data_IF_284619705406
#
_entry.id   IF_284619705406
#
_cell.length_a   1.000
_cell.length_b   1.000
_cell.length_c   1.000
_cell.angle_alpha   90.00
_cell.angle_beta   90.00
_cell.angle_gamma   90.00
#
_symmetry.space_group_name_H-M   'P 1'
#
loop_
_entity.id
_entity.type
_entity.pdbx_description
1 polymer ?
#
# COMPACT_ATOMS: atom_id res chain seq x y z
N UNK A 1 8.79 -12.79 -6.37
CA UNK A 1 8.67 -12.46 -5.09
C UNK A 1 6.80 -12.90 -4.71
N UNK A 2 6.50 -13.53 -3.70
CA UNK A 2 5.42 -14.73 -3.74
C UNK A 2 4.14 -13.04 -2.85
N UNK A 3 2.99 -13.24 -4.58
CA UNK A 3 1.85 -12.26 -4.41
C UNK A 3 1.28 -12.15 -3.29
N UNK A 4 1.11 -11.53 -1.81
CA UNK A 4 0.45 -11.57 -0.86
C UNK A 4 -0.81 -12.13 -1.10
N UNK A 5 -1.03 -12.81 -0.57
CA UNK A 5 -2.72 -13.72 -0.38
C UNK A 5 -4.25 -12.46 -0.97
N UNK A 6 -3.97 -13.07 -2.33
CA UNK A 6 -4.89 -11.59 -3.20
C UNK A 6 -6.21 -11.90 -2.30
N UNK A 7 -6.77 -11.22 -1.36
CA UNK A 7 -8.14 -10.84 -1.24
C UNK A 7 -8.65 -10.81 -2.32
N UNK A 8 -9.82 -11.86 -2.98
CA UNK A 8 -10.10 -11.80 -4.46
C UNK A 8 -10.32 -10.76 -5.12
N UNK A 9 -9.61 -10.10 -5.50
CA UNK A 9 -9.79 -8.35 -6.19
C UNK A 9 -10.66 -8.57 -7.04
N UNK A 10 -10.70 -9.46 -7.73
CA UNK A 10 -11.98 -9.77 -9.12
C UNK A 10 -13.35 -9.34 -8.25
N UNK A 11 -13.81 -10.28 -7.07
CA UNK A 11 -15.02 -9.54 -6.96
C UNK A 11 -15.32 -8.31 -6.49
N UNK A 12 -14.30 -7.98 -5.75
CA UNK A 12 -14.32 -6.06 -5.07
C UNK A 12 -14.17 -5.35 -6.22
N UNK A 13 -13.81 -5.54 -7.45
CA UNK A 13 -13.49 -4.46 -8.75
C UNK A 13 -14.79 -4.06 -9.29
N UNK A 14 -15.41 -5.18 -9.19
CA UNK A 14 -16.68 -5.34 -10.07
C UNK A 14 -17.69 -4.93 -9.34
N UNK A 15 -17.83 -4.22 -8.10
CA UNK A 15 -18.75 -3.53 -7.72
C UNK A 15 -18.76 -1.84 -7.49
N UNK A 16 -19.58 -1.27 -7.92
CA UNK A 16 -19.47 0.36 -8.02
C UNK A 16 -19.49 0.68 -6.42
N UNK A 17 -18.35 1.60 -6.50
CA UNK A 17 -18.55 2.46 -5.37
C UNK A 17 -19.31 3.24 -5.56
N UNK A 18 -20.20 3.55 -4.31
CA UNK A 18 -20.84 4.36 -4.24
C UNK A 18 -20.46 5.82 -4.17
N UNK A 19 -21.47 6.83 -4.50
CA UNK A 19 -20.41 8.61 -4.21
C UNK A 19 -20.65 8.43 -2.75
N UNK A 20 -19.49 9.44 -2.48
CA UNK A 20 -19.45 9.81 -1.43
C UNK A 20 -18.24 9.13 -0.44
N UNK A 21 -17.36 8.02 -1.04
CA UNK A 21 -16.74 7.21 0.02
C UNK A 21 -15.53 7.82 0.22
N UNK A 22 -14.47 7.68 1.33
CA UNK A 22 -13.54 8.27 1.72
C UNK A 22 -12.71 7.62 0.83
N UNK A 23 -11.37 8.53 0.56
CA UNK A 23 -10.47 7.96 -0.51
C UNK A 23 -8.89 8.59 0.74
N UNK A 24 -8.45 7.28 0.97
CA UNK A 24 -7.12 7.59 1.68
C UNK A 24 -6.02 7.40 1.18
N UNK A 25 -5.28 8.17 1.15
CA UNK A 25 -3.36 7.30 0.75
C UNK A 25 -2.27 6.93 2.15
N UNK A 26 -2.41 5.60 2.09
CA UNK A 26 -1.66 4.65 2.84
C UNK A 26 -0.15 5.20 2.57
N UNK A 27 0.70 5.51 3.59
CA UNK A 27 1.65 5.48 3.41
C UNK A 27 2.98 4.80 3.96
N UNK A 28 4.01 3.63 3.71
CA UNK A 28 4.15 3.07 4.09
C UNK A 28 5.91 3.38 3.90
N UNK A 29 6.11 3.16 4.87
CA UNK A 29 8.37 2.90 5.00
C UNK A 29 8.68 1.52 4.31
N UNK A 30 9.34 1.87 3.69
CA UNK A 30 9.96 -0.02 3.32
C UNK A 30 11.04 -0.72 3.50
N UNK A 31 11.63 0.57 4.36
CA UNK A 31 13.04 0.00 4.58
C UNK A 31 12.77 -0.02 6.75
N UNK A 32 13.27 -0.91 7.03
CA UNK A 32 13.41 -1.42 8.27
C UNK A 32 14.64 -0.23 9.30
N UNK A 33 13.91 0.54 10.21
CA UNK A 33 15.12 1.66 10.80
C UNK A 33 16.49 0.60 11.73
N UNK A 34 17.38 1.62 10.72
CA UNK A 34 18.72 0.92 11.45
C UNK A 34 19.53 2.19 11.33
N UNK A 35 20.80 2.28 11.75
CA UNK A 35 21.67 3.20 11.72
C UNK A 35 21.74 4.02 10.20
N UNK A 36 21.68 3.34 9.47
CA UNK A 36 21.97 4.00 7.99
C UNK A 36 20.42 4.71 7.14
N UNK A 37 19.38 3.94 7.89
CA UNK A 37 17.99 4.88 7.33
C UNK A 37 18.08 5.46 8.31
N UNK A 38 18.42 5.65 9.37
CA UNK A 38 18.01 7.30 10.24
C UNK A 38 19.06 8.49 10.14
N UNK A 39 20.12 7.76 9.69
CA UNK A 39 20.94 9.14 8.85
C UNK A 39 20.59 9.61 7.55
N UNK A 40 19.96 8.96 6.80
CA UNK A 40 19.13 9.30 5.62
C UNK A 40 17.55 9.78 6.02
N UNK A 41 17.01 9.85 7.03
CA UNK A 41 15.57 10.23 7.60
C UNK A 41 16.41 11.58 8.41
N UNK A 42 17.28 11.56 8.90
CA UNK A 42 17.59 13.11 9.24
C UNK A 42 18.54 14.05 7.83
N UNK A 43 18.87 13.37 6.90
CA UNK A 43 19.02 14.43 5.95
C UNK A 43 17.43 14.28 5.00
N UNK A 44 17.08 14.02 5.71
CA UNK A 44 15.88 13.80 4.45
C UNK A 44 15.03 12.71 3.28
N UNK A 45 15.77 12.05 3.89
CA UNK A 45 15.78 10.79 2.70
C UNK A 45 15.11 9.38 3.34
N UNK A 46 14.39 8.79 2.53
CA UNK A 46 13.77 7.68 2.80
C UNK A 46 12.94 6.69 1.75
N UNK A 47 13.09 5.83 1.88
CA UNK A 47 12.05 5.05 0.33
C UNK A 47 10.61 4.77 0.62
N UNK A 48 9.75 5.33 0.32
CA UNK A 48 8.54 5.36 0.54
C UNK A 48 7.47 4.51 -0.31
N UNK A 49 6.41 3.35 0.18
CA UNK A 49 5.51 3.48 -0.40
C UNK A 49 3.94 3.79 -0.41
N UNK A 50 3.51 3.43 -1.03
CA UNK A 50 2.01 4.08 -1.12
C UNK A 50 0.67 3.30 -1.84
N UNK A 51 -0.07 2.60 -1.12
CA UNK A 51 -2.07 2.42 -1.34
C UNK A 51 -2.53 2.60 -1.17
N UNK A 52 -3.97 3.09 -2.48
CA UNK A 52 -4.88 3.89 -1.96
C UNK A 52 -6.32 2.78 -1.54
N UNK A 53 -6.41 3.16 -0.33
CA UNK A 53 -7.72 2.81 0.46
C UNK A 53 -8.97 3.64 0.07
N UNK A 54 -9.83 2.09 -0.52
CA UNK A 54 -11.38 2.59 -0.71
C UNK A 54 -12.11 1.94 -0.19
N UNK A 55 -13.00 1.96 0.22
CA UNK A 55 -14.25 0.77 1.25
C UNK A 55 -13.20 -0.16 1.46
N UNK A 56 -12.55 0.12 2.78
CA UNK A 56 -11.77 -0.65 3.50
C UNK A 56 -11.04 -1.87 2.46
N UNK A 57 -10.74 -1.45 1.85
CA UNK A 57 -9.70 -2.17 0.51
C UNK A 57 -8.78 -1.42 0.42
N UNK A 58 -7.37 -1.63 0.51
CA UNK A 58 -6.09 -0.78 -0.61
C UNK A 58 -6.23 -1.36 -1.39
N UNK A 59 -5.71 -0.63 -2.70
CA UNK A 59 -5.22 -1.08 -3.91
C UNK A 59 -3.61 -0.43 -3.74
N UNK A 60 -2.88 -1.03 -4.59
CA UNK A 60 -1.33 -1.37 -4.44
C UNK A 60 -0.77 -1.64 -5.94
N UNK A 61 -0.04 -1.11 -6.67
CA UNK A 61 1.20 -1.50 -7.64
C UNK A 61 2.30 -2.18 -7.48
N UNK A 62 2.55 -3.23 -7.88
CA UNK A 62 3.67 -3.68 -7.19
C UNK A 62 4.42 -4.70 -8.47
N UNK A 63 5.90 -4.83 -9.15
CA UNK A 63 6.78 -5.66 -9.69
C UNK A 63 6.41 -7.14 -9.19
N UNK A 64 5.72 -8.28 -10.42
CA UNK A 64 5.27 -9.38 -10.12
C UNK A 64 6.41 -10.03 -11.76
N UNK A 65 6.47 -11.31 -11.27
CA UNK A 65 7.05 -12.32 -12.68
C UNK A 65 6.01 -13.09 -13.07
N UNK A 66 4.59 -12.64 -13.25
CA UNK A 66 3.63 -13.02 -13.69
C UNK A 66 2.77 -12.14 -15.11
N UNK A 67 2.44 -13.30 -15.58
CA UNK A 67 1.53 -12.42 -17.03
C UNK A 67 0.15 -11.14 -16.45
N UNK A 68 0.46 -10.57 -16.05
CA UNK A 68 -1.02 -9.43 -14.96
C UNK A 68 -0.59 -8.64 -14.90
N UNK A 69 -1.25 -7.05 -14.99
CA UNK A 69 -1.37 -5.83 -14.51
C UNK A 69 -0.32 -5.76 -13.11
N UNK A 70 0.22 -6.44 -12.54
CA UNK A 70 0.73 -5.78 -11.14
C UNK A 70 -0.07 -4.77 -10.28
N UNK A 71 -1.25 -5.18 -10.63
CA UNK A 71 -2.15 -4.28 -9.24
C UNK A 71 -3.01 -5.42 -8.48
N UNK A 72 -2.98 -5.19 -7.03
CA UNK A 72 -3.52 -5.99 -6.14
C UNK A 72 -4.06 -5.15 -5.29
N UNK A 73 -5.35 -5.88 -4.23
CA UNK A 73 -5.66 -5.03 -3.19
C UNK A 73 -5.43 -6.31 -2.07
N UNK A 74 -5.34 -5.69 -1.07
CA UNK A 74 -4.93 -5.92 0.38
C UNK A 74 -5.53 -5.23 1.60
N UNK A 75 -5.82 -6.19 3.12
CA UNK A 75 -6.10 -5.26 3.96
C UNK A 75 -5.69 -3.95 4.22
N UNK A 76 -6.25 -2.88 4.27
CA UNK A 76 -5.34 -1.74 4.86
C UNK A 76 -4.79 -1.93 5.63
N UNK A 77 -3.44 -0.52 5.44
CA UNK A 77 -2.60 -0.82 6.76
C UNK A 77 -1.58 -1.79 7.06
N UNK A 78 -1.81 -2.72 6.26
CA UNK A 78 -1.24 -4.20 6.17
C UNK A 78 0.12 -4.28 4.94
N UNK A 79 1.43 -4.44 5.48
CA UNK A 79 2.19 -4.83 4.48
C UNK A 79 2.99 -5.74 5.03
N UNK A 80 4.25 -6.63 3.71
CA UNK A 80 4.74 -7.93 4.19
C UNK A 80 5.95 -7.06 4.99
N UNK A 81 6.90 -8.23 5.54
CA UNK A 81 7.81 -8.22 6.86
C UNK A 81 8.77 -7.12 6.35
N UNK A 82 8.98 -5.78 7.30
CA UNK A 82 9.73 -5.27 7.36
C UNK A 82 9.45 -3.82 6.47
N UNK A 83 7.95 -3.64 6.34
CA UNK A 83 7.27 -2.29 5.66
C UNK A 83 6.21 -1.98 7.19
N UNK A 84 6.46 -0.79 7.13
CA UNK A 84 5.87 -0.20 8.24
C UNK A 84 4.77 0.73 8.26
N UNK A 85 3.66 0.52 8.52
CA UNK A 85 2.88 2.06 8.29
C UNK A 85 3.56 3.10 8.59
N UNK A 86 3.17 4.66 8.16
CA UNK A 86 3.72 5.09 8.59
C UNK A 86 2.52 6.30 8.71
N UNK A 87 1.20 6.83 7.81
CA UNK A 87 0.27 7.81 7.72
C UNK A 87 -0.41 7.83 6.64
N UNK A 88 -2.02 7.71 7.05
CA UNK A 88 -2.88 7.81 5.57
C UNK A 88 -3.28 9.61 5.98
N UNK A 89 -3.30 10.04 4.64
CA UNK A 89 -3.86 11.22 4.37
C UNK A 89 -5.29 10.80 2.92
N UNK A 90 -6.39 11.73 3.90
CA UNK A 90 -7.51 11.78 2.97
C UNK A 90 -7.63 12.98 3.13
N UNK A 91 -8.52 13.97 2.11
CA UNK A 91 -9.03 15.00 1.98
C UNK A 91 -10.80 14.34 1.84
N UNK A 92 -11.19 15.24 3.04
CA UNK A 92 -12.91 15.04 2.82
C UNK A 92 -13.91 15.69 1.72
#
# INVERSE_FOLDING_TARGET
MNVWNPVSVFSSLLQPIPDGHEVRLNVYDMIPPNWVTNAGYWMGLGIYHSGLEVCDKEFCFGGHEQDFTGVFAVEPKEGPPGVIFRQAHGEL
#
